data_IF_873494088807
#
_entry.id   IF_873494088807
#
_cell.length_a   1.000
_cell.length_b   1.000
_cell.length_c   1.000
_cell.angle_alpha   90.00
_cell.angle_beta   90.00
_cell.angle_gamma   90.00
#
_symmetry.space_group_name_H-M   'P 1'
#
loop_
_entity.id
_entity.type
_entity.pdbx_description
1 polymer ?
#
# COMPACT_ATOMS: atom_id res chain seq x y z
N UNK A 1 29.75 24.15 -14.14
CA UNK A 1 30.44 24.10 -12.87
C UNK A 1 29.16 24.11 -12.03
N UNK A 2 29.30 23.09 -10.81
CA UNK A 2 28.22 22.67 -9.96
C UNK A 2 28.67 23.75 -8.81
N UNK A 3 27.67 24.88 -8.40
CA UNK A 3 28.79 25.32 -6.80
C UNK A 3 28.86 24.52 -5.61
N UNK A 4 29.88 25.54 -5.65
CA UNK A 4 30.55 24.53 -4.37
C UNK A 4 29.89 24.89 -2.99
N UNK A 5 28.90 25.51 -2.64
CA UNK A 5 28.30 25.73 -1.25
C UNK A 5 27.23 25.07 -0.54
N UNK A 6 26.72 23.89 -1.39
CA UNK A 6 25.81 22.81 0.04
C UNK A 6 26.48 21.95 0.75
N UNK A 7 26.52 22.17 2.13
CA UNK A 7 27.39 20.99 2.37
C UNK A 7 26.15 19.91 2.40
N UNK A 8 27.00 18.84 1.72
CA UNK A 8 26.34 17.66 1.40
C UNK A 8 25.34 16.64 2.80
N UNK A 9 24.87 16.97 3.30
CA UNK A 9 24.58 16.32 4.34
C UNK A 9 24.01 15.10 4.05
N UNK A 10 24.91 13.88 4.23
CA UNK A 10 24.64 12.19 4.13
C UNK A 10 24.47 11.94 5.68
N UNK A 11 24.38 12.56 6.64
CA UNK A 11 24.16 11.79 8.02
C UNK A 11 22.86 10.80 7.68
N UNK A 12 23.24 9.82 8.07
CA UNK A 12 21.83 9.27 8.23
C UNK A 12 20.64 9.43 9.05
N UNK A 13 20.53 10.32 10.21
CA UNK A 13 19.62 10.98 11.05
C UNK A 13 18.96 11.72 10.17
N UNK A 14 19.95 12.71 9.83
CA UNK A 14 19.30 13.68 8.25
C UNK A 14 18.08 12.69 6.61
N UNK A 15 18.69 11.65 6.83
CA UNK A 15 18.53 10.70 5.62
C UNK A 15 17.37 10.27 5.88
N UNK A 16 17.38 9.36 7.06
CA UNK A 16 16.21 8.62 7.43
C UNK A 16 14.95 9.59 8.27
N UNK A 17 15.45 10.22 8.26
CA UNK A 17 14.18 11.29 10.02
C UNK A 17 13.31 11.76 9.14
N UNK A 18 12.18 11.36 9.80
CA UNK A 18 10.20 11.46 9.82
C UNK A 18 10.21 12.59 10.82
N UNK A 19 10.45 13.46 11.40
CA UNK A 19 10.16 14.24 12.42
C UNK A 19 9.42 14.73 12.08
N UNK A 20 8.16 15.58 12.42
CA UNK A 20 7.12 16.56 12.13
C UNK A 20 6.10 15.91 11.32
N UNK A 21 6.92 14.83 10.76
CA UNK A 21 5.46 14.03 9.76
C UNK A 21 4.66 13.55 10.39
N UNK A 22 3.15 13.92 9.78
CA UNK A 22 2.13 13.05 9.86
C UNK A 22 1.42 11.96 9.09
N UNK A 23 1.50 11.06 9.62
CA UNK A 23 1.38 9.62 8.78
C UNK A 23 0.00 9.03 9.51
N UNK A 24 -0.63 8.12 8.95
CA UNK A 24 -2.25 7.46 9.15
C UNK A 24 -1.79 5.84 8.20
N UNK A 25 -1.64 5.21 9.58
CA UNK A 25 -1.43 3.86 8.98
C UNK A 25 -2.66 2.71 9.19
N UNK A 26 -3.22 2.39 7.76
CA UNK A 26 -4.50 1.49 8.45
C UNK A 26 -4.14 -0.33 8.42
N UNK A 27 -4.64 -0.73 9.56
CA UNK A 27 -4.45 -2.33 10.18
C UNK A 27 -3.33 -1.85 11.32
N UNK A 28 -3.05 -0.52 11.47
CA UNK A 28 -2.01 -0.25 12.38
C UNK A 28 -1.71 -0.99 13.90
N UNK A 29 -3.01 -1.68 14.34
CA UNK A 29 -2.96 -2.26 15.38
C UNK A 29 -2.28 -3.78 15.96
N UNK A 30 -1.59 -4.24 14.92
CA UNK A 30 -1.20 -5.59 14.87
C UNK A 30 -0.22 -5.83 13.80
N UNK A 31 0.69 -6.59 13.83
CA UNK A 31 1.23 -7.29 13.08
C UNK A 31 2.69 -6.17 12.37
N UNK A 32 2.54 -6.50 10.99
CA UNK A 32 3.25 -5.54 10.25
C UNK A 32 2.99 -3.55 10.37
N UNK A 33 1.58 -3.66 10.63
CA UNK A 33 1.12 -2.09 10.43
C UNK A 33 1.51 -1.65 11.83
N UNK A 34 1.62 -2.25 12.90
CA UNK A 34 2.03 -1.92 14.08
C UNK A 34 3.77 -1.81 13.73
N UNK A 35 4.57 -2.79 13.41
CA UNK A 35 5.85 -2.21 13.55
C UNK A 35 5.56 -1.13 12.63
N UNK A 36 5.43 -0.84 11.49
CA UNK A 36 5.73 0.49 10.59
C UNK A 36 5.00 1.67 11.60
N UNK A 37 4.16 1.38 11.90
CA UNK A 37 3.74 2.54 12.64
C UNK A 37 4.91 3.13 14.53
N UNK A 38 5.12 2.19 14.76
CA UNK A 38 6.56 1.70 16.23
C UNK A 38 7.47 2.59 15.47
N UNK A 39 8.09 2.02 13.53
CA UNK A 39 8.93 2.56 13.58
C UNK A 39 9.10 4.18 13.33
N UNK A 40 7.70 4.74 12.31
CA UNK A 40 7.62 6.33 11.98
C UNK A 40 7.39 7.04 13.69
N UNK A 41 6.65 6.53 14.38
CA UNK A 41 6.43 7.30 15.75
C UNK A 41 7.85 7.20 16.96
N UNK A 42 8.70 6.09 16.66
CA UNK A 42 10.25 5.99 17.66
C UNK A 42 10.93 7.25 16.56
N UNK A 43 10.63 7.55 15.36
CA UNK A 43 11.70 8.64 14.59
C UNK A 43 11.18 10.06 14.46
N UNK A 44 9.55 10.12 15.09
CA UNK A 44 9.42 11.31 15.47
C UNK A 44 8.00 11.88 14.92
N UNK A 45 7.70 10.91 13.85
CA UNK A 45 6.37 11.31 13.42
C UNK A 45 4.77 11.21 14.09
N UNK A 46 3.99 11.56 13.76
CA UNK A 46 2.77 11.67 14.51
C UNK A 46 2.13 10.61 13.95
N UNK A 47 1.75 9.73 14.24
CA UNK A 47 0.94 8.36 13.09
C UNK A 47 -0.43 8.20 14.06
N UNK A 48 -1.54 8.53 13.27
CA UNK A 48 -2.57 7.99 13.29
C UNK A 48 -2.87 6.20 12.84
N UNK A 49 -3.19 5.18 14.22
CA UNK A 49 -3.21 3.92 13.78
C UNK A 49 -4.97 3.62 13.65
N UNK A 50 -4.96 3.03 12.04
CA UNK A 50 -6.13 3.31 11.88
C UNK A 50 -6.75 1.92 11.82
N UNK A 51 -7.63 0.99 12.96
CA UNK A 51 -8.28 -0.61 12.86
C UNK A 51 -9.99 -0.50 13.33
N UNK A 52 -10.58 -1.73 12.81
CA UNK A 52 -11.94 -1.35 13.40
C UNK A 52 -12.34 -1.70 15.08
N UNK A 53 -11.05 -2.82 16.10
CA UNK A 53 -11.21 -3.11 16.99
C UNK A 53 -10.38 -1.83 18.04
N UNK A 54 -11.48 -1.25 18.52
CA UNK A 54 -10.63 0.00 19.26
C UNK A 54 -9.89 -0.24 19.98
N UNK A 55 -10.33 -1.22 20.81
CA UNK A 55 -9.32 -1.82 22.12
C UNK A 55 -7.96 -2.34 21.90
N UNK A 56 -7.39 -2.81 20.13
CA UNK A 56 -6.86 -3.40 20.15
C UNK A 56 -5.66 -2.54 19.46
N UNK A 57 -6.55 -0.92 19.28
CA UNK A 57 -5.67 0.04 18.73
C UNK A 57 -5.27 1.03 19.67
N UNK A 58 -6.29 1.27 20.80
CA UNK A 58 -5.99 1.63 21.94
C UNK A 58 -4.41 0.92 22.85
N UNK A 59 -4.72 -0.39 23.16
CA UNK A 59 -4.20 -1.13 23.62
C UNK A 59 -2.40 -1.04 22.78
N UNK A 60 -2.33 -0.90 21.42
CA UNK A 60 -1.10 -1.22 21.15
C UNK A 60 -0.49 0.26 20.63
N UNK A 61 -1.57 1.39 20.95
CA UNK A 61 -1.26 2.77 20.86
C UNK A 61 -0.85 2.91 22.45
N UNK A 62 -0.98 2.37 23.30
CA UNK A 62 -0.45 2.96 24.85
C UNK A 62 1.10 1.92 25.24
N UNK A 63 0.99 0.51 24.84
CA UNK A 63 2.06 0.30 25.04
C UNK A 63 3.88 0.07 23.61
N UNK A 64 3.14 0.66 22.69
CA UNK A 64 4.45 1.13 21.62
C UNK A 64 5.01 2.52 21.24
N UNK A 65 3.99 3.64 22.79
CA UNK A 65 4.35 4.74 22.28
C UNK A 65 5.32 5.54 22.91
N UNK A 66 6.37 6.19 22.42
CA UNK A 66 7.37 6.36 22.95
C UNK A 66 7.48 7.61 23.18
N UNK A 67 6.96 8.68 22.37
CA UNK A 67 7.07 10.18 22.23
C UNK A 67 5.55 10.58 22.15
N UNK A 68 4.44 9.79 22.66
CA UNK A 68 3.09 10.32 22.74
C UNK A 68 2.42 10.22 21.51
N UNK A 69 2.79 10.15 20.49
CA UNK A 69 2.30 10.46 18.87
C UNK A 69 1.93 9.38 18.46
N UNK A 70 1.46 8.38 18.88
CA UNK A 70 1.05 7.22 18.30
C UNK A 70 -0.70 6.74 18.53
N UNK A 71 -1.03 7.43 17.46
CA UNK A 71 -2.70 8.49 17.78
C UNK A 71 -4.01 7.10 17.60
N UNK A 72 -4.56 6.29 18.23
CA UNK A 72 -5.87 5.21 17.84
C UNK A 72 -6.73 6.18 17.13
N UNK A 73 -6.95 5.65 15.99
CA UNK A 73 -8.22 6.10 15.29
C UNK A 73 -9.24 4.82 14.97
N UNK A 74 -10.58 4.78 15.65
CA UNK A 74 -11.42 3.99 14.92
C UNK A 74 -11.89 3.85 13.56
N UNK A 75 -12.23 2.76 12.96
CA UNK A 75 -12.54 3.10 11.36
C UNK A 75 -12.62 1.43 10.66
N UNK A 76 -13.55 1.55 9.81
CA UNK A 76 -13.70 0.76 8.70
C UNK A 76 -13.12 0.63 7.22
N UNK A 77 -12.27 0.56 6.42
CA UNK A 77 -11.47 1.04 5.50
C UNK A 77 -12.51 0.52 4.40
N UNK A 78 -13.56 -0.40 4.47
CA UNK A 78 -14.07 -1.38 3.42
C UNK A 78 -15.49 -0.09 3.41
N UNK A 79 -15.76 0.90 4.35
CA UNK A 79 -16.74 1.82 4.36
C UNK A 79 -16.19 3.17 4.00
N UNK A 80 -16.61 3.39 2.95
CA UNK A 80 -16.64 5.14 2.46
C UNK A 80 -16.87 5.91 3.35
N UNK A 81 -18.32 5.70 4.30
CA UNK A 81 -18.61 6.95 5.01
C UNK A 81 -17.93 6.65 6.28
N UNK A 82 -17.16 6.05 6.54
CA UNK A 82 -16.02 5.17 7.57
C UNK A 82 -14.47 6.08 7.86
N UNK A 83 -14.60 6.15 5.72
CA UNK A 83 -13.18 7.09 5.35
C UNK A 83 -13.57 7.97 5.09
N UNK A 84 -14.58 8.96 5.14
CA UNK A 84 -14.40 9.98 4.85
C UNK A 84 -14.59 10.63 6.62
N UNK A 85 -14.71 10.23 7.45
CA UNK A 85 -15.09 10.54 8.64
C UNK A 85 -13.42 10.37 9.37
N UNK A 86 -12.91 9.46 9.09
CA UNK A 86 -11.33 9.52 9.33
C UNK A 86 -10.59 10.40 9.01
N UNK A 87 -10.84 10.69 7.56
CA UNK A 87 -10.19 11.90 7.01
C UNK A 87 -10.64 13.17 7.58
N UNK A 88 -12.17 13.58 7.68
CA UNK A 88 -12.05 14.81 8.45
C UNK A 88 -11.63 14.58 9.97
N UNK A 89 -11.23 13.37 10.44
CA UNK A 89 -10.94 13.42 11.95
C UNK A 89 -9.34 14.13 11.69
N UNK A 90 -8.73 13.75 10.92
CA UNK A 90 -7.48 13.84 10.54
C UNK A 90 -7.10 15.23 10.33
N UNK A 91 -8.11 15.50 9.17
CA UNK A 91 -7.89 17.19 8.65
C UNK A 91 -8.39 17.94 10.34
N UNK A 92 -9.17 17.75 10.74
CA UNK A 92 -9.71 18.62 12.52
C UNK A 92 -8.84 18.79 13.13
N UNK A 93 -7.60 17.70 13.29
CA UNK A 93 -6.98 17.83 14.32
C UNK A 93 -5.06 18.45 13.71
N UNK A 94 -5.23 18.12 12.16
CA UNK A 94 -3.69 18.05 11.72
C UNK A 94 -3.69 18.98 10.67
N UNK A 95 -4.67 19.13 9.95
CA UNK A 95 -4.88 20.03 8.51
C UNK A 95 -4.62 18.97 7.71
N UNK A 96 -3.60 18.16 7.26
CA UNK A 96 -2.85 17.55 6.62
C UNK A 96 -2.30 15.98 7.25
N UNK A 97 -1.74 15.32 5.74
CA UNK A 97 -0.52 14.06 6.03
C UNK A 97 0.18 14.28 5.28
N UNK A 98 1.32 13.45 5.91
CA UNK A 98 2.56 13.76 4.70
C UNK A 98 2.71 11.91 4.32
N UNK A 99 2.35 11.07 5.08
CA UNK A 99 2.30 9.54 4.49
C UNK A 99 1.04 8.75 5.12
N UNK A 100 0.33 8.29 3.51
CA UNK A 100 -1.01 7.12 4.01
C UNK A 100 -0.06 5.77 3.48
N UNK A 101 -0.19 4.88 4.89
CA UNK A 101 0.32 3.27 4.73
C UNK A 101 -0.99 2.50 4.87
N UNK A 102 -1.18 2.09 3.31
CA UNK A 102 -2.35 1.22 3.24
C UNK A 102 -1.74 -0.09 3.61
N UNK A 103 -1.65 -0.96 4.67
CA UNK A 103 -1.23 -1.79 5.33
C UNK A 103 -2.32 -2.95 5.61
N UNK A 104 -3.75 -2.45 6.11
CA UNK A 104 -4.92 -3.52 6.32
C UNK A 104 -5.11 -4.37 5.25
N UNK A 105 -5.23 -5.40 5.57
CA UNK A 105 -5.45 -6.57 4.43
C UNK A 105 -6.24 -7.99 5.25
N UNK A 106 -6.47 -8.73 5.05
CA UNK A 106 -7.19 -9.85 4.72
C UNK A 106 -6.70 -11.49 3.95
N UNK A 107 -6.77 -12.34 4.56
CA UNK A 107 -6.71 -13.46 3.55
C UNK A 107 -7.72 -14.59 3.65
N UNK A 108 -8.87 -14.64 2.55
CA UNK A 108 -9.81 -16.18 2.82
C UNK A 108 -9.18 -17.33 2.09
N UNK A 109 -10.21 -18.20 2.13
CA UNK A 109 -10.35 -19.71 1.35
C UNK A 109 -8.37 -19.90 1.36
N UNK A 110 -8.33 -19.97 2.21
CA UNK A 110 -7.12 -20.68 2.75
C UNK A 110 -7.04 -21.99 2.15
N UNK A 111 -5.82 -22.20 1.55
CA UNK A 111 -5.77 -23.50 0.91
C UNK A 111 -4.81 -24.38 2.04
N UNK A 112 -4.68 -25.65 2.15
CA UNK A 112 -4.25 -26.75 3.07
C UNK A 112 -3.02 -27.02 3.22
N UNK A 113 -1.83 -26.95 3.88
CA UNK A 113 -0.54 -26.90 3.43
C UNK A 113 -0.14 -28.22 2.18
N UNK A 114 -0.87 -28.81 1.68
CA UNK A 114 -0.53 -29.88 0.84
C UNK A 114 -1.53 -30.13 0.22
N UNK A 115 -1.88 -30.14 -0.92
CA UNK A 115 -2.61 -30.15 -2.27
C UNK A 115 -2.20 -31.77 -2.56
N UNK A 116 -3.69 -32.74 -2.57
CA UNK A 116 -3.37 -33.92 -3.28
C UNK A 116 -2.43 -34.04 -4.50
N UNK A 117 -1.87 -34.76 -4.74
CA UNK A 117 -1.17 -35.10 -5.96
C UNK A 117 -0.49 -36.29 -6.51
N UNK A 118 -0.90 -36.46 -7.28
CA UNK A 118 -0.80 -37.67 -8.38
C UNK A 118 0.68 -38.73 -7.83
N UNK A 119 1.34 -37.46 -7.49
CA UNK A 119 2.90 -38.57 -7.32
C UNK A 119 2.94 -38.58 -5.61
N UNK A 120 1.93 -38.34 -4.82
CA UNK A 120 1.55 -38.64 -3.10
C UNK A 120 1.11 -40.32 -3.30
N UNK A 121 2.26 -41.08 -3.19
CA UNK A 121 1.88 -42.52 -3.33
C UNK A 121 2.45 -43.64 -4.01
N UNK A 122 2.18 -44.66 -4.01
CA UNK A 122 2.03 -45.68 -5.70
C UNK A 122 1.43 -45.70 -5.50
N UNK A 123 1.77 -46.03 -7.42
CA UNK A 123 0.21 -45.52 -8.44
C UNK A 123 -0.77 -45.89 -8.68
N UNK A 124 -0.97 -47.19 -7.47
CA UNK A 124 -2.81 -47.92 -7.05
C UNK A 124 -3.14 -47.28 -6.19
N UNK A 125 -2.12 -46.19 -5.80
CA UNK A 125 -3.35 -45.27 -4.40
C UNK A 125 -3.10 -43.93 -4.77
N UNK A 126 -2.60 -43.68 -5.38
CA UNK A 126 -2.94 -42.28 -5.78
C UNK A 126 -3.82 -40.97 -5.08
N UNK A 127 -3.65 -40.65 -4.87
CA UNK A 127 -4.83 -39.45 -4.99
C UNK A 127 -5.32 -38.63 -6.47
N UNK A 128 -6.81 -38.97 -6.74
CA UNK A 128 -7.49 -39.09 -8.28
C UNK A 128 -8.02 -37.30 -8.16
N UNK A 129 -7.50 -37.07 -9.34
CA UNK A 129 -7.79 -35.94 -10.30
C UNK A 129 -9.10 -35.42 -9.20
N UNK A 130 -10.42 -36.46 -8.99
CA UNK A 130 -11.76 -35.53 -8.04
C UNK A 130 -11.31 -35.33 -6.91
N UNK A 131 -10.49 -36.54 -5.85
CA UNK A 131 -10.10 -35.68 -5.08
C UNK A 131 -9.08 -34.28 -4.64
N UNK A 132 -8.39 -33.98 -5.73
CA UNK A 132 -8.27 -32.44 -5.68
C UNK A 132 -8.95 -31.78 -5.91
N UNK A 133 -9.82 -31.71 -7.09
CA UNK A 133 -10.97 -31.11 -7.25
C UNK A 133 -12.11 -30.79 -6.28
N UNK A 134 -12.00 -31.59 -5.31
CA UNK A 134 -13.00 -31.16 -3.80
C UNK A 134 -12.39 -30.12 -2.97
N UNK A 135 -10.88 -30.62 -2.73
CA UNK A 135 -10.46 -30.20 -2.06
C UNK A 135 -10.42 -28.55 -2.54
N UNK A 136 -10.17 -28.07 -3.66
CA UNK A 136 -9.94 -26.96 -4.29
C UNK A 136 -11.93 -26.42 -4.24
N UNK A 137 -12.53 -26.99 -4.42
CA UNK A 137 -13.79 -26.73 -4.16
C UNK A 137 -14.62 -26.14 -2.67
N UNK A 138 -14.06 -27.15 -2.01
CA UNK A 138 -14.49 -27.27 -0.48
C UNK A 138 -13.61 -25.91 0.40
N UNK A 139 -12.36 -25.52 -0.62
CA UNK A 139 -11.26 -24.43 0.44
C UNK A 139 -12.07 -23.19 0.95
N UNK A 140 -13.05 -22.93 -0.25
CA UNK A 140 -13.36 -21.65 0.13
C UNK A 140 -14.96 -21.27 -0.43
N UNK A 141 -15.14 -19.62 -0.73
CA UNK A 141 -16.30 -19.43 -1.47
C UNK A 141 -16.17 -18.08 -2.44
N UNK A 142 -16.99 -18.10 -3.57
CA UNK A 142 -17.16 -16.84 -3.91
C UNK A 142 -17.08 -15.38 -3.05
N UNK A 143 -17.77 -15.51 -2.27
CA UNK A 143 -18.30 -14.58 -1.00
C UNK A 143 -16.74 -14.09 -0.33
N UNK A 144 -16.07 -15.07 0.23
CA UNK A 144 -14.36 -14.74 0.64
C UNK A 144 -13.80 -14.63 -0.24
N UNK A 145 -13.70 -14.67 -1.70
CA UNK A 145 -12.86 -14.63 -2.93
C UNK A 145 -13.35 -13.18 -3.04
N UNK A 146 -14.45 -12.37 -2.74
CA UNK A 146 -14.93 -10.91 -3.38
C UNK A 146 -14.70 -10.01 -1.93
N UNK A 147 -14.64 -10.69 -0.46
CA UNK A 147 -14.43 -10.08 0.34
C UNK A 147 -12.67 -9.99 0.91
N UNK A 148 -11.50 -10.53 0.24
CA UNK A 148 -10.16 -10.64 0.00
C UNK A 148 -10.03 -9.45 -1.14
N UNK A 149 -10.79 -9.39 -1.83
CA UNK A 149 -10.51 -8.20 -3.13
C UNK A 149 -11.06 -6.95 -2.75
N UNK A 150 -12.38 -6.80 -2.00
CA UNK A 150 -12.79 -5.89 -1.21
C UNK A 150 -12.06 -4.75 -0.58
N UNK A 151 -11.30 -5.68 0.77
CA UNK A 151 -10.63 -5.61 1.52
C UNK A 151 -8.94 -4.98 0.67
N UNK A 152 -8.31 -5.95 0.05
CA UNK A 152 -7.45 -5.91 -0.44
C UNK A 152 -6.23 -4.83 -1.64
N UNK A 153 -7.46 -4.38 -2.25
CA UNK A 153 -7.57 -3.91 -3.27
C UNK A 153 -8.85 -2.67 -3.40
N UNK A 154 -9.92 -2.57 -3.27
CA UNK A 154 -10.60 -1.67 -3.31
C UNK A 154 -10.46 -0.69 -2.30
N UNK A 155 -10.74 -1.11 -1.26
CA UNK A 155 -10.54 -0.45 0.33
C UNK A 155 -8.99 0.57 0.00
N UNK A 156 -7.86 -0.12 -0.33
CA UNK A 156 -6.77 0.47 -0.52
C UNK A 156 -6.99 1.27 -1.79
N UNK A 157 -7.62 1.55 -2.67
CA UNK A 157 -8.19 2.81 -3.38
C UNK A 157 -9.01 3.72 -2.80
N UNK A 158 -10.09 3.50 -2.43
CA UNK A 158 -10.98 4.23 -1.79
C UNK A 158 -10.13 5.01 -0.32
N UNK A 159 -9.28 4.46 0.15
CA UNK A 159 -8.42 4.63 1.47
C UNK A 159 -7.54 6.02 1.22
N UNK A 160 -6.85 5.78 -0.50
CA UNK A 160 -6.04 6.67 -1.26
C UNK A 160 -6.63 7.91 -1.51
N UNK A 161 -8.01 7.39 -2.43
CA UNK A 161 -9.04 8.92 -2.89
C UNK A 161 -9.34 9.34 -1.78
N UNK A 162 -9.96 8.80 -0.21
CA UNK A 162 -10.28 9.79 0.94
C UNK A 162 -9.42 10.83 1.63
N UNK A 163 -8.00 10.17 1.46
CA UNK A 163 -6.79 11.11 1.68
C UNK A 163 -6.26 11.70 0.79
N UNK A 164 -6.43 11.49 -0.56
CA UNK A 164 -5.85 12.66 -1.37
C UNK A 164 -5.70 14.61 -1.08
N UNK A 165 -6.58 14.78 -0.62
CA UNK A 165 -6.58 16.61 -0.23
C UNK A 165 -5.28 16.42 0.54
N UNK A 166 -5.59 15.53 2.08
CA UNK A 166 -4.34 15.88 2.97
C UNK A 166 -3.13 15.74 2.72
N UNK A 167 -3.35 14.77 1.75
CA UNK A 167 -1.42 14.46 1.20
C UNK A 167 -1.42 15.75 0.12
N UNK A 168 -2.01 16.42 -0.37
CA UNK A 168 -1.74 17.67 -1.14
C UNK A 168 -1.62 18.73 -0.17
N UNK A 169 -1.98 19.31 0.76
CA UNK A 169 -1.88 19.95 1.70
C UNK A 169 -0.87 19.30 2.38
N UNK A 170 -0.23 18.38 2.46
CA UNK A 170 1.39 18.42 3.17
C UNK A 170 2.23 18.34 2.34
N UNK A 171 2.24 18.34 1.24
CA UNK A 171 2.91 19.17 -0.43
C UNK A 171 3.11 20.80 -0.24
N UNK A 172 1.49 21.52 -0.34
CA UNK A 172 1.61 22.73 -0.10
C UNK A 172 2.72 23.41 1.41
N UNK A 173 2.27 22.63 2.48
CA UNK A 173 2.53 23.08 3.46
C UNK A 173 4.31 23.66 3.49
N UNK A 174 4.86 22.30 3.05
CA UNK A 174 6.47 22.39 2.83
C UNK A 174 6.66 23.52 1.43
N UNK A 175 5.87 24.07 1.10
CA UNK A 175 6.29 25.47 0.11
C UNK A 175 7.46 24.36 -1.62
N UNK A 176 7.70 23.67 -1.27
CA UNK A 176 8.40 22.76 -2.74
C UNK A 176 7.43 22.02 -3.78
N UNK A 177 6.64 22.38 -4.01
CA UNK A 177 6.19 21.72 -4.90
C UNK A 177 7.07 22.04 -6.20
N UNK A 178 7.87 21.44 -7.14
CA UNK A 178 9.03 21.04 -7.59
C UNK A 178 8.29 22.10 -8.54
N UNK A 179 9.17 22.86 -9.17
CA UNK A 179 8.64 24.04 -10.60
C UNK A 179 8.24 22.94 -12.13
N UNK A 180 8.83 21.88 -11.98
CA UNK A 180 8.54 21.41 -13.19
C UNK A 180 6.90 20.84 -13.20
N UNK A 181 6.02 20.88 -11.79
CA UNK A 181 4.68 20.65 -12.04
C UNK A 181 3.58 21.87 -12.44
N UNK A 182 4.34 23.02 -12.51
CA UNK A 182 3.67 23.98 -12.88
C UNK A 182 3.80 24.15 -14.27
N UNK A 183 4.76 23.22 -14.68
CA UNK A 183 5.13 23.40 -16.32
C UNK A 183 5.20 22.89 -17.37
N UNK A 184 4.01 21.62 -16.73
CA UNK A 184 3.78 20.72 -17.65
C UNK A 184 3.00 21.37 -18.37
N UNK A 185 3.18 21.31 -19.53
CA UNK A 185 1.76 21.55 -20.61
C UNK A 185 0.64 20.32 -20.26
N UNK A 186 -0.75 20.79 -20.12
CA UNK A 186 -1.72 19.45 -19.82
C UNK A 186 -1.13 18.56 -21.31
N UNK A 187 -1.14 17.22 -20.64
CA UNK A 187 -1.10 16.30 -21.69
C UNK A 187 -2.22 15.99 -21.98
N UNK A 188 -2.35 16.30 -23.41
CA UNK A 188 -3.96 16.47 -24.18
C UNK A 188 -4.18 14.61 -24.14
N UNK A 189 -4.73 13.73 -23.59
CA UNK A 189 -5.03 12.50 -23.80
C UNK A 189 -5.79 12.24 -24.86
N UNK A 190 -6.37 12.92 -25.21
CA UNK A 190 -7.23 12.34 -26.56
C UNK A 190 -6.57 12.26 -28.01
N UNK A 191 -5.18 13.07 -27.91
CA UNK A 191 -4.00 12.40 -29.41
C UNK A 191 -3.56 11.12 -29.45
N UNK A 192 -3.83 10.59 -27.93
CA UNK A 192 -2.96 9.35 -27.99
C UNK A 192 -3.61 7.75 -28.33
N UNK A 193 -5.15 8.33 -28.39
CA UNK A 193 -6.12 6.94 -28.72
C UNK A 193 -6.37 6.93 -30.04
N UNK A 194 -6.22 8.38 -30.83
CA UNK A 194 -6.87 8.60 -32.47
C UNK A 194 -5.85 8.29 -33.41
N UNK A 195 -4.73 7.45 -33.04
CA UNK A 195 -3.56 7.17 -33.63
C UNK A 195 -3.52 5.98 -34.38
N UNK A 196 -3.66 4.95 -32.93
CA UNK A 196 -3.50 3.22 -33.55
C UNK A 196 -4.93 2.53 -33.78
N UNK A 197 -6.06 3.33 -34.02
CA UNK A 197 -7.56 2.13 -34.49
C UNK A 197 -7.84 2.51 -35.85
N UNK A 198 -7.10 3.35 -36.76
CA UNK A 198 -7.56 3.36 -37.90
C UNK A 198 -6.74 2.44 -39.25
N UNK A 199 -6.56 1.31 -38.88
CA UNK A 199 -6.46 0.04 -40.34
C UNK A 199 -6.90 -0.73 -39.74
N UNK A 200 -7.95 -1.68 -40.57
CA UNK A 200 -8.35 -2.80 -40.26
C UNK A 200 -9.94 -2.92 -39.67
N UNK A 201 -10.91 -2.66 -40.46
CA UNK A 201 -12.09 -3.48 -40.10
C UNK A 201 -13.39 -2.43 -40.89
N UNK A 202 -13.36 -2.48 -42.65
CA UNK A 202 -14.22 -2.65 -43.68
C UNK A 202 -14.81 -4.40 -43.70
N UNK A 203 -16.04 -4.61 -43.38
CA UNK A 203 -16.94 -5.77 -43.92
C UNK A 203 -17.32 -6.27 -42.95
N UNK A 204 -18.61 -5.67 -42.41
CA UNK A 204 -19.83 -6.36 -41.96
C UNK A 204 -20.92 -5.36 -41.97
N UNK A 205 -21.82 -5.56 -42.05
CA UNK A 205 -23.57 -5.22 -42.45
C UNK A 205 -24.37 -5.06 -40.85
N UNK A 206 -24.98 -4.21 -40.25
CA UNK A 206 -25.95 -4.23 -39.70
C UNK A 206 -26.22 -4.19 -38.43
N UNK A 207 -26.57 -3.59 -37.99
CA UNK A 207 -27.34 -2.75 -36.53
C UNK A 207 -28.18 -4.05 -35.82
N UNK A 208 -28.54 -3.92 -34.77
CA UNK A 208 -29.28 -2.66 -33.91
C UNK A 208 -28.52 -1.73 -32.70
N UNK A 209 -28.99 0.03 -33.36
CA UNK A 209 -28.94 0.76 -31.91
C UNK A 209 -29.79 -0.04 -30.71
N UNK A 210 -28.96 0.76 -29.63
CA UNK A 210 -29.16 0.07 -27.87
C UNK A 210 -29.20 1.28 -27.49
N UNK A 211 -29.99 1.91 -27.38
CA UNK A 211 -30.40 3.28 -26.30
C UNK A 211 -29.00 3.24 -25.26
N UNK A 212 -28.08 4.36 -25.43
CA UNK A 212 -27.71 4.63 -24.10
C UNK A 212 -28.62 5.11 -22.99
N UNK A 213 -29.18 4.72 -21.82
CA UNK A 213 -29.23 5.04 -20.57
C UNK A 213 -28.39 6.07 -20.05
N UNK A 214 -29.20 7.28 -19.89
CA UNK A 214 -28.32 8.09 -19.26
C UNK A 214 -28.35 7.82 -18.17
N UNK A 215 -27.37 7.70 -17.03
CA UNK A 215 -27.03 7.84 -15.72
C UNK A 215 -27.74 8.46 -15.12
N UNK A 216 -28.09 8.08 -13.58
CA UNK A 216 -28.63 9.20 -12.83
C UNK A 216 -27.43 10.39 -12.78
N UNK A 217 -27.94 11.80 -12.30
CA UNK A 217 -27.25 12.41 -12.05
C UNK A 217 -26.55 11.87 -10.29
N UNK A 218 -24.95 12.13 -10.48
CA UNK A 218 -24.28 11.99 -9.04
C UNK A 218 -24.60 12.83 -8.31
N UNK A 219 -25.20 12.23 -6.94
CA UNK A 219 -24.98 12.96 -5.45
C UNK A 219 -24.26 14.23 -5.34
N UNK A 220 -24.40 15.34 -5.21
CA UNK A 220 -23.32 16.36 -4.69
C UNK A 220 -22.14 15.25 -3.62
N UNK A 221 -20.81 15.92 -4.44
CA UNK A 221 -19.74 15.77 -3.50
C UNK A 221 -19.93 16.16 -2.15
N UNK A 222 -19.19 15.03 -0.99
CA UNK A 222 -19.77 15.93 0.43
C UNK A 222 -18.53 16.29 0.63
N UNK A 223 -17.51 16.95 -0.06
CA UNK A 223 -16.46 18.32 -0.09
C UNK A 223 -16.79 19.30 -0.56
N UNK A 224 -17.64 20.15 0.73
CA UNK A 224 -17.92 21.17 0.45
C UNK A 224 -16.31 22.32 0.12
N UNK A 225 -16.85 23.34 -1.04
CA UNK A 225 -15.40 24.51 -0.90
C UNK A 225 -14.58 24.30 -0.33
N UNK A 226 -13.08 24.87 0.16
CA UNK A 226 -12.16 25.58 0.95
C UNK A 226 -12.48 26.96 1.50
N UNK A 227 -12.26 26.74 2.95
CA UNK A 227 -12.29 28.20 3.26
C UNK A 227 -11.49 29.10 2.18
N UNK A 228 -11.79 30.31 1.88
CA UNK A 228 -10.60 31.10 0.89
C UNK A 228 -9.44 31.74 2.13
N UNK A 229 -10.08 31.68 3.51
CA UNK A 229 -8.47 31.93 4.32
C UNK A 229 -7.28 31.27 4.30
N UNK A 230 -6.70 30.75 3.07
CA UNK A 230 -5.01 30.41 3.48
C UNK A 230 -4.37 31.21 2.83
N UNK A 231 -4.78 32.47 2.31
CA UNK A 231 -3.43 32.95 2.18
C UNK A 231 -2.75 33.79 2.84
N UNK A 232 -2.22 33.26 3.76
CA UNK A 232 -1.21 33.94 4.98
C UNK A 232 -0.73 33.37 5.82
N UNK A 233 0.12 32.48 5.24
CA UNK A 233 1.32 31.82 5.71
C UNK A 233 2.42 32.38 4.98
N UNK A 234 3.36 33.42 6.31
CA UNK A 234 4.21 34.20 5.93
C UNK A 234 5.42 33.05 5.90
N UNK A 235 5.81 33.46 4.25
CA UNK A 235 7.34 31.88 4.00
C UNK A 235 8.45 32.96 4.68
N UNK A 236 8.69 33.82 5.48
CA UNK A 236 9.88 34.44 6.18
C UNK A 236 10.13 33.41 7.26
N UNK A 237 11.21 32.59 7.17
CA UNK A 237 12.30 31.91 8.21
C UNK A 237 11.71 30.51 8.41
N UNK A 238 11.89 29.21 7.36
CA UNK A 238 12.01 28.52 7.46
C UNK A 238 13.81 28.33 7.38
N UNK A 239 14.48 27.73 8.05
CA UNK A 239 16.39 27.18 7.58
C UNK A 239 16.67 26.33 6.43
N UNK A 240 16.75 26.68 5.65
CA UNK A 240 17.24 26.34 4.85
C UNK A 240 17.93 24.60 4.70
N UNK A 241 17.57 23.59 5.26
CA UNK A 241 18.24 22.20 5.34
C UNK A 241 17.92 22.17 3.76
N UNK A 242 19.50 21.50 3.37
CA UNK A 242 20.23 21.20 2.32
C UNK A 242 19.84 20.24 1.60
N UNK A 243 18.73 19.40 2.29
CA UNK A 243 17.91 18.37 1.91
C UNK A 243 16.31 18.52 1.76
N UNK A 244 16.13 18.84 0.42
CA UNK A 244 14.76 18.25 -0.47
C UNK A 244 14.00 16.98 0.89
N UNK A 245 13.03 18.09 1.59
CA UNK A 245 12.14 16.75 1.95
C UNK A 245 11.33 16.16 1.41
N UNK A 246 11.34 15.09 1.32
CA UNK A 246 10.12 13.95 0.39
C UNK A 246 8.81 14.73 0.42
N UNK A 247 8.33 14.75 -0.73
CA UNK A 247 6.90 15.13 -0.88
C UNK A 247 6.05 14.19 -0.22
N UNK A 248 5.02 14.26 0.16
CA UNK A 248 3.97 13.34 0.45
C UNK A 248 3.49 12.37 -0.09
N UNK A 249 3.03 10.79 0.05
CA UNK A 249 3.19 9.89 -0.35
C UNK A 249 2.22 8.70 -0.19
N UNK A 250 2.01 8.28 -0.26
CA UNK A 250 1.02 6.35 -0.45
C UNK A 250 2.39 5.26 -0.45
N UNK A 251 2.37 4.43 0.31
CA UNK A 251 2.71 2.96 0.58
C UNK A 251 1.66 2.46 0.89
N UNK A 252 1.92 1.07 -0.34
CA UNK A 252 1.04 0.07 -0.45
C UNK A 252 2.01 -1.04 0.37
N UNK A 253 1.33 -1.63 1.47
CA UNK A 253 1.87 -2.76 1.78
C UNK A 253 1.22 -4.31 1.02
N UNK A 254 1.98 -4.54 0.13
CA UNK A 254 1.60 -5.70 -0.21
C UNK A 254 2.19 -6.98 0.32
N UNK A 255 2.43 -7.88 -0.64
CA UNK A 255 3.09 -9.27 -0.28
C UNK A 255 4.00 -9.77 -0.74
N UNK A 256 4.90 -10.37 -0.85
CA UNK A 256 5.64 -11.59 -1.54
C UNK A 256 4.95 -12.46 -2.35
N UNK A 257 3.72 -12.69 -1.55
CA UNK A 257 3.06 -13.46 -1.70
C UNK A 257 2.08 -13.52 -3.41
N UNK A 258 2.29 -11.90 -3.84
CA UNK A 258 1.63 -11.38 -4.94
C UNK A 258 2.60 -12.12 -6.59
N UNK A 259 4.10 -12.63 -5.82
CA UNK A 259 5.10 -12.89 -6.78
C UNK A 259 4.78 -14.51 -7.08
N UNK A 260 4.47 -15.14 -6.11
CA UNK A 260 4.58 -16.99 -6.13
C UNK A 260 3.21 -17.16 -7.29
N UNK A 261 3.71 -18.19 -7.65
CA UNK A 261 2.95 -18.86 -8.45
C UNK A 261 3.20 -20.85 -8.66
N UNK A 262 4.25 -20.67 -7.08
CA UNK A 262 4.22 -22.02 -6.97
C UNK A 262 2.78 -22.75 -6.02
N UNK A 263 2.45 -23.98 -6.12
CA UNK A 263 1.04 -24.47 -5.13
C UNK A 263 1.40 -24.66 -3.91
N UNK A 264 2.31 -23.87 -3.26
CA UNK A 264 2.07 -23.21 -2.09
C UNK A 264 2.07 -22.28 -1.31
N UNK A 265 0.64 -21.66 -2.03
CA UNK A 265 0.50 -20.59 -1.82
C UNK A 265 -0.87 -20.45 -0.71
N UNK A 266 -0.53 -19.08 -0.09
CA UNK A 266 -1.90 -19.16 1.22
C UNK A 266 -3.07 -19.35 0.64
N UNK A 267 -2.78 -19.20 -0.71
CA UNK A 267 -4.83 -18.63 -1.34
C UNK A 267 -4.67 -18.26 -2.09
N UNK A 268 -5.52 -18.44 -3.52
CA UNK A 268 -5.63 -18.02 -4.71
C UNK A 268 -5.83 -16.73 -4.74
N UNK A 269 -7.60 -16.32 -3.92
CA UNK A 269 -7.83 -14.88 -3.69
C UNK A 269 -7.11 -14.01 -3.28
N UNK A 270 -5.72 -14.55 -2.35
CA UNK A 270 -5.00 -13.46 -1.17
C UNK A 270 -3.94 -13.19 -2.49
N UNK A 271 -3.38 -14.05 -3.02
CA UNK A 271 -2.13 -14.01 -4.12
C UNK A 271 -2.84 -13.32 -5.23
N UNK A 272 -3.93 -12.99 -5.66
CA UNK A 272 -4.19 -12.59 -6.88
C UNK A 272 -4.23 -11.30 -6.25
N UNK A 273 -5.23 -11.02 -5.13
CA UNK A 273 -5.62 -9.59 -4.86
C UNK A 273 -4.36 -9.07 -4.47
N UNK A 274 -2.81 -9.96 -3.97
CA UNK A 274 -1.90 -8.75 -3.61
C UNK A 274 -1.24 -8.43 -4.91
N UNK A 275 -1.65 -9.34 -5.71
CA UNK A 275 -0.55 -9.16 -7.35
C UNK A 275 -1.74 -7.73 -8.06
N UNK A 276 -2.85 -7.70 -7.94
CA UNK A 276 -3.78 -6.47 -8.23
C UNK A 276 -3.31 -5.21 -7.44
N UNK A 277 -3.29 -5.31 -6.23
CA UNK A 277 -2.97 -4.34 -5.16
C UNK A 277 -1.07 -3.47 -5.21
N UNK A 278 -0.54 -4.43 -5.29
CA UNK A 278 1.33 -4.31 -6.25
C UNK A 278 0.97 -3.47 -7.75
N UNK A 279 -0.09 -3.69 -8.47
CA UNK A 279 -0.41 -2.88 -9.69
C UNK A 279 -0.80 -1.99 -9.20
N UNK A 280 -1.95 -1.63 -8.85
CA UNK A 280 -2.73 -0.63 -8.23
C UNK A 280 -1.72 0.76 -7.67
N UNK A 281 -0.66 0.01 -7.00
CA UNK A 281 0.57 0.92 -6.38
C UNK A 281 1.04 1.89 -7.88
N UNK A 282 1.48 0.98 -8.23
CA UNK A 282 2.49 1.35 -9.70
C UNK A 282 1.25 2.47 -10.79
N UNK A 283 0.11 1.89 -10.67
CA UNK A 283 -0.85 3.31 -11.53
C UNK A 283 -1.18 4.39 -9.97
N UNK A 284 -1.35 4.08 -9.22
CA UNK A 284 -1.36 5.41 -8.22
C UNK A 284 0.29 6.13 -8.25
N UNK A 285 1.22 5.88 -8.62
CA UNK A 285 2.19 6.57 -9.07
C UNK A 285 2.51 7.35 -10.26
N UNK A 286 1.60 6.69 -11.62
CA UNK A 286 1.58 7.82 -12.33
C UNK A 286 0.08 8.75 -12.33
N UNK A 287 -1.08 8.17 -11.61
CA UNK A 287 -2.26 8.63 -11.52
C UNK A 287 -1.92 9.97 -10.54
N UNK A 288 -1.07 10.06 -9.69
CA UNK A 288 -0.77 11.27 -8.50
C UNK A 288 0.32 12.42 -8.91
N UNK A 289 1.47 11.65 -9.98
CA UNK A 289 2.63 12.70 -10.48
C UNK A 289 2.34 13.94 -10.57
N UNK A 290 1.16 14.55 -10.99
CA UNK A 290 1.01 16.04 -11.35
C UNK A 290 0.41 16.29 -10.07
N UNK A 291 0.00 16.03 -9.00
CA UNK A 291 0.06 16.58 -7.83
C UNK A 291 1.11 16.29 -6.56
N UNK A 292 2.42 15.97 -7.33
CA UNK A 292 3.94 15.85 -6.36
C UNK A 292 3.35 14.92 -5.36
N UNK A 293 2.20 13.58 -5.27
CA UNK A 293 2.06 12.62 -4.36
C UNK A 293 3.11 11.20 -5.05
N UNK A 294 3.92 10.58 -4.35
CA UNK A 294 4.93 9.63 -4.73
C UNK A 294 3.16 8.35 -4.46
N UNK A 295 3.62 7.69 -5.41
CA UNK A 295 3.07 5.82 -4.13
C UNK A 295 4.12 5.08 -4.80
N UNK A 296 4.56 4.06 -4.24
CA UNK A 296 5.89 3.18 -3.55
C UNK A 296 5.08 1.45 -3.11
N UNK A 297 5.40 0.34 -3.16
CA UNK A 297 4.95 -0.85 -2.70
C UNK A 297 6.15 -1.81 -1.78
N UNK A 298 5.24 -1.54 -0.79
CA UNK A 298 6.32 -3.14 0.10
C UNK A 298 5.83 -4.17 -0.11
N UNK A 299 6.52 -5.10 -0.62
CA UNK A 299 6.15 -6.79 -0.70
C UNK A 299 7.31 -7.15 0.30
N UNK A 300 6.57 -7.42 1.87
CA UNK A 300 7.04 -8.02 2.63
C UNK A 300 6.75 -10.04 2.70
N UNK A 301 7.93 -10.35 3.26
CA UNK A 301 7.89 -11.78 3.21
C UNK A 301 6.89 -12.54 4.49
N UNK A 302 7.83 -13.53 5.00
CA UNK A 302 7.13 -13.76 6.34
C UNK A 302 7.05 -13.18 7.56
N UNK A 303 6.37 -12.45 8.53
CA UNK A 303 6.65 -11.71 9.71
C UNK A 303 5.58 -12.17 10.32
N UNK A 304 5.91 -12.06 11.65
CA UNK A 304 5.10 -12.07 12.99
C UNK A 304 4.09 -11.36 12.51
N UNK A 305 2.65 -12.04 12.56
CA UNK A 305 1.40 -11.37 13.10
C UNK A 305 -0.18 -12.06 13.04
N UNK A 306 -1.51 -11.86 12.94
CA UNK A 306 -2.27 -12.52 13.63
C UNK A 306 -2.77 -13.76 11.96
N UNK A 307 -2.16 -12.88 10.90
CA UNK A 307 -2.36 -13.82 9.92
C UNK A 307 -1.40 -14.99 9.53
N UNK A 308 -0.33 -14.87 10.65
CA UNK A 308 0.96 -15.80 10.48
C UNK A 308 0.57 -17.18 11.43
N UNK A 309 0.10 -18.36 11.55
CA UNK A 309 0.53 -18.81 12.61
C UNK A 309 1.42 -19.32 13.29
N UNK A 310 1.68 -19.44 14.49
CA UNK A 310 3.03 -20.02 15.20
C UNK A 310 3.60 -21.17 14.36
N UNK A 311 2.57 -22.18 13.58
CA UNK A 311 2.90 -22.97 13.39
C UNK A 311 3.95 -22.97 12.50
N UNK A 312 3.67 -21.99 10.99
CA UNK A 312 4.53 -21.51 10.32
C UNK A 312 5.82 -20.59 10.47
N UNK A 313 5.86 -20.57 11.57
CA UNK A 313 7.08 -19.61 12.54
C UNK A 313 7.97 -20.22 12.79
N UNK A 314 8.10 -21.68 12.80
CA UNK A 314 8.71 -22.79 13.12
C UNK A 314 10.81 -22.07 12.66
N UNK A 315 11.61 -22.77 13.09
CA UNK A 315 13.24 -22.28 12.95
C UNK A 315 13.35 -23.32 11.43
N UNK A 316 12.83 -24.96 11.65
CA UNK A 316 12.73 -25.68 10.37
C UNK A 316 12.21 -25.17 9.28
N UNK A 317 10.58 -24.76 9.11
CA UNK A 317 9.90 -24.30 8.20
C UNK A 317 10.55 -22.99 7.51
N UNK A 318 11.22 -22.29 8.58
CA UNK A 318 11.59 -20.60 7.88
C UNK A 318 12.86 -21.58 6.89
N UNK A 319 13.92 -21.81 7.90
CA UNK A 319 15.11 -22.32 7.23
C UNK A 319 15.34 -23.18 5.74
N UNK A 320 13.45 -23.80 5.12
CA UNK A 320 12.84 -24.63 4.19
C UNK A 320 12.74 -23.64 3.20
N UNK A 321 12.06 -22.47 3.62
CA UNK A 321 10.97 -21.61 3.12
C UNK A 321 12.06 -20.25 2.34
N UNK A 322 12.58 -19.47 3.15
CA UNK A 322 13.11 -18.42 3.56
C UNK A 322 14.84 -18.86 3.44
N UNK A 323 15.46 -18.31 1.95
CA UNK A 323 17.07 -18.08 2.07
C UNK A 323 17.95 -17.64 3.25
N UNK A 324 16.94 -16.56 3.88
CA UNK A 324 18.16 -16.10 5.47
C UNK A 324 17.51 -16.46 6.55
N UNK A 325 16.57 -18.27 6.47
CA UNK A 325 16.30 -18.72 7.19
C UNK A 325 15.43 -18.45 8.26
N UNK A 326 14.69 -16.61 8.80
CA UNK A 326 14.87 -16.54 9.72
C UNK A 326 13.36 -16.07 8.98
N UNK A 327 12.05 -15.87 9.46
CA UNK A 327 11.36 -14.51 9.70
C UNK A 327 11.59 -13.21 9.56
N UNK A 328 11.24 -12.19 9.20
CA UNK A 328 11.24 -10.49 9.32
C UNK A 328 10.69 -10.14 10.11
N UNK A 329 11.47 -9.15 10.72
CA UNK A 329 11.41 -8.22 12.51
C UNK A 329 10.75 -7.20 11.89
N UNK A 330 10.48 -6.28 13.11
CA UNK A 330 10.54 -5.21 13.14
C UNK A 330 11.55 -3.95 12.68
N UNK A 331 12.57 -4.58 12.64
CA UNK A 331 14.34 -3.69 12.16
C UNK A 331 13.96 -4.27 10.61
N UNK A 332 13.81 -5.09 10.18
CA UNK A 332 13.89 -5.44 8.68
C UNK A 332 12.62 -4.40 7.81
N UNK A 333 11.35 -4.38 8.22
CA UNK A 333 10.48 -3.21 8.32
C UNK A 333 10.70 -2.01 8.38
N UNK A 334 11.57 -1.30 9.27
CA UNK A 334 11.77 -0.40 9.93
C UNK A 334 12.94 0.42 8.92
N UNK A 335 13.64 -0.44 8.38
CA UNK A 335 14.51 0.50 7.43
C UNK A 335 13.89 1.01 5.81
N UNK A 336 13.20 -0.21 5.36
CA UNK A 336 13.10 0.46 3.98
C UNK A 336 11.70 1.28 4.38
N UNK A 337 10.61 1.61 5.48
CA UNK A 337 9.96 1.97 5.70
C UNK A 337 10.15 3.89 5.94
N UNK A 338 11.01 4.01 6.68
CA UNK A 338 12.41 5.08 6.79
C UNK A 338 12.98 5.60 5.86
N UNK A 339 13.38 4.81 4.99
CA UNK A 339 14.01 5.23 3.80
C UNK A 339 12.96 5.62 2.71
N UNK A 340 11.79 4.74 2.44
CA UNK A 340 10.50 5.77 1.89
C UNK A 340 10.40 6.78 2.69
N UNK A 341 10.10 7.02 3.37
CA UNK A 341 9.10 8.00 4.24
C UNK A 341 10.00 9.71 4.53
N UNK A 342 11.69 9.16 4.70
CA UNK A 342 12.43 10.06 5.06
C UNK A 342 12.75 10.32 3.64
N UNK A 343 13.93 11.59 3.51
CA UNK A 343 14.79 12.38 2.39
C UNK A 343 15.96 11.04 1.23
N UNK A 344 16.33 10.24 2.40
CA UNK A 344 16.86 9.40 0.90
C UNK A 344 15.92 8.97 0.27
N UNK A 345 14.45 8.52 0.47
CA UNK A 345 13.68 8.56 -0.99
C UNK A 345 12.97 9.44 -1.37
N UNK A 346 13.14 10.70 -1.46
CA UNK A 346 12.39 11.54 -1.75
C UNK A 346 12.16 11.57 -3.38
N UNK A 347 13.15 10.92 -4.41
CA UNK A 347 13.22 10.35 -5.67
C UNK A 347 13.01 9.29 -5.94
N UNK A 348 12.21 8.61 -4.72
CA UNK A 348 11.52 6.79 -5.21
C UNK A 348 9.97 7.24 -5.80
N UNK A 349 9.49 7.25 -6.30
CA UNK A 349 8.20 6.78 -7.28
C UNK A 349 7.95 5.69 -8.08
N UNK A 350 7.11 5.00 -8.06
CA UNK A 350 6.50 3.46 -8.47
C UNK A 350 7.10 2.37 -7.96
N UNK A 351 7.97 2.88 -7.14
CA UNK A 351 8.74 1.39 -6.43
C UNK A 351 8.14 0.19 -6.42
N UNK A 352 8.68 -1.18 -6.56
CA UNK A 352 8.13 -2.12 -6.07
C UNK A 352 8.98 -3.05 -4.96
N UNK A 353 9.22 -3.39 -3.88
CA UNK A 353 10.44 -3.60 -3.20
C UNK A 353 9.91 -4.53 -2.25
N UNK A 354 10.90 -5.59 -2.50
CA UNK A 354 10.64 -6.96 -1.88
C UNK A 354 11.47 -6.83 -0.38
N UNK A 355 10.57 -7.59 0.70
CA UNK A 355 11.42 -7.72 1.68
C UNK A 355 10.94 -8.98 2.51
N UNK A 356 11.63 -9.95 1.94
CA UNK A 356 10.97 -11.37 1.85
C UNK A 356 12.47 -12.29 2.12
N UNK A 357 13.77 -12.20 2.62
CA UNK A 357 14.56 -12.74 2.55
C UNK A 357 14.99 -13.33 1.46
N UNK A 358 14.91 -12.69 0.49
CA UNK A 358 15.11 -13.95 -0.69
C UNK A 358 14.01 -15.26 -0.92
N UNK A 359 12.72 -15.33 -0.44
CA UNK A 359 11.91 -16.09 -0.37
C UNK A 359 11.30 -16.35 -2.03
N UNK A 360 10.98 -14.88 -2.70
CA UNK A 360 10.45 -15.18 -4.31
C UNK A 360 11.32 -15.98 -4.92
N UNK A 361 12.36 -14.89 -4.82
CA UNK A 361 14.02 -15.03 -5.94
C UNK A 361 14.32 -16.68 -5.96
N UNK A 362 14.09 -17.67 -4.50
CA UNK A 362 14.69 -19.14 -4.70
C UNK A 362 13.64 -19.86 -5.05
N UNK A 363 12.51 -19.72 -5.21
CA UNK A 363 11.08 -20.44 -5.48
C UNK A 363 10.47 -20.62 -7.02
N UNK A 364 11.67 -19.92 -7.39
CA UNK A 364 11.84 -19.93 -9.47
C UNK A 364 12.55 -20.98 -9.88
N UNK A 365 13.00 -21.78 -8.85
CA UNK A 365 14.42 -22.77 -9.40
C UNK A 365 14.44 -24.04 -8.66
N UNK A 366 13.05 -24.50 -8.22
CA UNK A 366 12.82 -25.73 -7.46
C UNK A 366 11.80 -26.43 -8.34
N UNK A 367 11.83 -26.63 -9.63
CA UNK A 367 10.64 -27.54 -10.77
C UNK A 367 12.14 -28.61 -9.76
N UNK A 368 12.49 -29.50 -8.40
CA UNK A 368 13.12 -30.56 -8.28
C UNK A 368 11.77 -31.52 -8.04
#
# INVERSE_FOLDING_TARGET
>A
MISTGASIHTNPAALFGVEGQVAVVTGGGTGIGLMIATALESNGATVYIVGRRLEVIEKAAKENNKFGKLIPLQGDITSRQSLTKLAETVRARHGYIDLLVNNAGIARNILPVRLPSPLDGPADASPSIKAFQNVLWDTGSPAGFAETFDTNVTAVYFTTVAFLELLHLGNLRRGDLPPVMSLRPPVNNRELCDSDISNDLDSASSSPSAAYHSLPPTPPSPFTSLPEELSAFDSAHAPQSCLRQPTSQVITISSSGAFRIDARIVSVSYTLAKNACTHLGKLLANLLADWGIRSNVLCPGVFPSEMTSTQHLTPALLAQSVPLGRAGSLSDISGPILFLAGPAGAYVNGAVWLVDGGRVGSVASSYQ
#
